data_IF_801551722597
#
_entry.id   IF_801551722597
#
_cell.length_a   1.000
_cell.length_b   1.000
_cell.length_c   1.000
_cell.angle_alpha   90.00
_cell.angle_beta   90.00
_cell.angle_gamma   90.00
#
_symmetry.space_group_name_H-M   'P 1'
#
loop_
_entity.id
_entity.type
_entity.pdbx_description
1 polymer ?
#
# COMPACT_ATOMS: atom_id res chain seq x y z
N UNK A 1 0.22 7.21 0.00
CA UNK A 1 0.71 6.15 0.91
C UNK A 1 2.22 6.79 1.38
N UNK A 2 1.92 6.82 2.89
CA UNK A 2 2.82 7.84 3.59
C UNK A 2 4.17 6.91 3.62
N UNK A 3 5.48 7.80 3.42
CA UNK A 3 6.60 7.03 3.61
C UNK A 3 6.71 5.97 4.48
N UNK A 4 5.98 5.94 5.19
CA UNK A 4 6.15 4.57 6.39
C UNK A 4 4.94 3.53 5.95
N UNK A 5 4.32 3.54 5.03
CA UNK A 5 4.15 2.26 4.24
C UNK A 5 4.55 1.66 3.39
N UNK A 6 5.60 2.89 2.61
CA UNK A 6 6.65 1.37 1.38
C UNK A 6 8.05 2.18 2.39
N UNK A 7 8.97 1.32 2.94
CA UNK A 7 10.12 1.57 3.04
C UNK A 7 11.02 0.56 2.16
N UNK A 8 11.91 0.94 1.21
CA UNK A 8 12.24 0.67 0.27
C UNK A 8 12.03 -0.59 -0.71
N UNK A 9 10.65 -0.21 -0.89
CA UNK A 9 10.06 -0.61 -1.52
C UNK A 9 8.79 -1.98 -0.75
N UNK A 10 9.22 -1.98 0.79
CA UNK A 10 8.85 -2.69 0.94
C UNK A 10 7.56 -2.11 2.19
N UNK A 11 6.18 -2.57 1.92
CA UNK A 11 5.02 -2.50 2.54
C UNK A 11 5.03 -2.94 3.63
N UNK A 12 4.78 -1.78 4.64
CA UNK A 12 4.71 -2.27 6.39
C UNK A 12 2.94 -2.79 6.48
N UNK A 13 3.05 -3.78 6.99
CA UNK A 13 1.77 -5.26 7.10
C UNK A 13 0.91 -4.49 7.96
N UNK A 14 1.25 -3.78 8.91
CA UNK A 14 0.32 -3.09 10.17
C UNK A 14 -0.49 -1.80 8.91
N UNK A 15 0.15 -1.34 8.21
CA UNK A 15 -0.43 -0.37 7.33
C UNK A 15 -1.32 -0.26 6.85
N UNK A 16 -1.62 -1.42 6.03
CA UNK A 16 -2.43 -2.78 5.72
C UNK A 16 -3.55 -2.87 6.21
N UNK A 17 -5.06 -3.15 6.44
CA UNK A 17 -5.84 -3.32 7.97
C UNK A 17 -5.71 -4.84 7.22
N UNK A 18 -5.92 -5.66 5.98
CA UNK A 18 -6.22 -6.80 5.34
C UNK A 18 -5.02 -7.68 5.79
N UNK A 19 -3.95 -7.03 5.94
CA UNK A 19 -2.59 -7.48 6.19
C UNK A 19 -2.34 -7.49 7.76
N UNK A 20 -2.59 -6.27 8.54
CA UNK A 20 -2.90 -6.70 9.63
C UNK A 20 -3.38 -7.27 10.35
N UNK A 21 -4.82 -7.36 10.10
CA UNK A 21 -5.67 -8.68 10.48
C UNK A 21 -6.07 -9.75 9.45
N UNK A 22 -5.17 -10.49 8.84
CA UNK A 22 -5.37 -11.38 7.72
C UNK A 22 -6.28 -12.46 8.19
N UNK A 23 -6.89 -12.95 7.13
CA UNK A 23 -7.91 -14.04 7.35
C UNK A 23 -7.59 -15.00 6.09
N UNK A 24 -7.91 -16.50 6.39
CA UNK A 24 -7.53 -17.40 5.48
C UNK A 24 -8.32 -17.53 4.65
N UNK A 25 -9.49 -17.02 4.61
CA UNK A 25 -10.46 -16.07 3.38
C UNK A 25 -9.90 -15.55 2.41
N UNK A 26 -8.51 -14.05 3.04
CA UNK A 26 -8.38 -12.97 1.84
C UNK A 26 -7.96 -13.42 0.96
N UNK A 27 -7.78 -12.87 -0.39
CA UNK A 27 -6.87 -13.25 -1.17
C UNK A 27 -6.23 -12.22 -1.78
N UNK A 28 -5.29 -12.28 -2.86
CA UNK A 28 -4.48 -11.59 -3.44
C UNK A 28 -5.33 -10.52 -4.09
N UNK A 29 -6.42 -10.46 -4.55
CA UNK A 29 -7.47 -9.76 -5.09
C UNK A 29 -7.94 -9.11 -4.25
N UNK A 30 -8.07 -9.26 -2.53
CA UNK A 30 -8.83 -8.31 -1.85
C UNK A 30 -7.36 -7.66 -0.92
N UNK A 31 -6.22 -7.92 -1.21
CA UNK A 31 -4.78 -6.74 -0.62
C UNK A 31 -4.52 -6.04 -2.14
N UNK A 32 -4.86 -6.37 -2.96
CA UNK A 32 -4.27 -5.67 -4.61
C UNK A 32 -5.75 -3.96 -4.31
N UNK A 33 -6.58 -4.82 -3.99
CA UNK A 33 -8.06 -4.01 -3.99
C UNK A 33 -7.79 -2.86 -2.91
N UNK A 34 -7.33 -3.12 -1.85
CA UNK A 34 -7.35 -2.22 -0.46
C UNK A 34 -6.56 -1.39 -0.87
N UNK A 35 -5.16 -2.23 -1.41
CA UNK A 35 -4.17 -1.14 -1.51
C UNK A 35 -4.31 0.43 -2.74
N UNK A 36 -5.17 -0.19 -3.90
CA UNK A 36 -5.92 0.78 -4.40
C UNK A 36 -6.81 1.48 -3.76
N UNK A 37 -7.68 1.37 -2.93
CA UNK A 37 -8.45 2.06 -1.90
C UNK A 37 -7.78 3.07 -0.70
N UNK A 38 -6.75 2.75 -0.35
CA UNK A 38 -5.48 3.49 0.36
C UNK A 38 -5.05 4.65 -0.58
N UNK A 39 -4.56 4.36 -1.73
CA UNK A 39 -3.65 5.23 -2.68
C UNK A 39 -5.06 6.35 -2.99
N UNK A 40 -6.33 6.06 -2.82
CA UNK A 40 -7.52 6.91 -3.03
C UNK A 40 -7.91 7.78 -1.66
N UNK A 41 -7.04 7.41 -1.16
CA UNK A 41 -7.49 7.85 0.39
C UNK A 41 -7.34 9.71 0.21
N UNK A 42 -7.51 10.64 1.29
CA UNK A 42 -7.58 12.02 0.90
C UNK A 42 -6.19 12.46 1.62
N UNK A 43 -5.72 11.43 2.52
CA UNK A 43 -4.35 11.48 3.18
C UNK A 43 -3.11 11.31 1.52
N UNK A 44 -3.24 10.37 1.11
CA UNK A 44 -2.14 9.87 0.48
C UNK A 44 -2.46 10.07 -1.47
N UNK A 45 -4.24 11.06 -1.38
CA UNK A 45 -3.94 11.98 -2.72
C UNK A 45 -2.84 12.66 -2.64
N UNK A 46 -2.46 13.42 -1.94
CA UNK A 46 -1.38 14.86 -1.90
C UNK A 46 -0.32 14.65 -1.52
N UNK A 47 0.53 13.13 -1.67
CA UNK A 47 1.69 12.82 -1.95
C UNK A 47 2.07 12.54 -3.23
N UNK A 48 3.70 13.36 -3.07
CA UNK A 48 4.16 13.24 -4.36
C UNK A 48 4.48 12.10 -4.71
N UNK A 49 4.25 11.68 -5.96
CA UNK A 49 4.93 9.87 -6.54
C UNK A 49 5.99 10.57 -7.28
N UNK A 50 6.77 9.30 -6.76
CA UNK A 50 8.31 9.56 -7.29
C UNK A 50 7.80 9.19 -8.76
N UNK A 51 8.92 9.71 -9.54
CA UNK A 51 9.06 9.83 -11.51
C UNK A 51 8.66 8.11 -11.56
N UNK A 52 7.68 7.99 -12.81
CA UNK A 52 7.24 6.73 -13.33
C UNK A 52 8.57 6.15 -13.95
N UNK A 53 8.56 5.01 -13.59
CA UNK A 53 9.55 3.95 -13.88
C UNK A 53 10.72 3.91 -13.38
N UNK A 54 10.67 4.33 -11.79
CA UNK A 54 11.57 4.25 -11.32
C UNK A 54 11.58 2.55 -10.66
N UNK A 55 12.85 1.95 -9.99
CA UNK A 55 12.41 0.82 -8.86
C UNK A 55 13.52 0.55 -8.07
N UNK A 56 13.30 0.22 -7.49
CA UNK A 56 14.07 0.03 -5.72
C UNK A 56 15.37 -0.74 -6.49
N UNK A 57 16.44 -0.24 -5.85
CA UNK A 57 18.00 -1.53 -5.89
C UNK A 57 17.76 -2.28 -5.11
#
# INVERSE_FOLDING_TARGET
MTLSMIIGGMVDAQSIPVLAKWQNSYSIKVVLQEQRCLMMSKENMKLLQLPEGQTYN
#
